data_IF_443259945190
#
_entry.id   IF_443259945190
#
_cell.length_a   1.000
_cell.length_b   1.000
_cell.length_c   1.000
_cell.angle_alpha   90.00
_cell.angle_beta   90.00
_cell.angle_gamma   90.00
#
_symmetry.space_group_name_H-M   'P 1'
#
loop_
_entity.id
_entity.type
_entity.pdbx_description
1 polymer ?
#
# COMPACT_ATOMS: atom_id res chain seq x y z
N UNK A 1 43.65 20.96 31.34
CA UNK A 1 44.45 20.50 29.63
C UNK A 1 43.57 19.13 29.68
N UNK A 2 42.45 18.89 29.05
CA UNK A 2 41.96 17.50 29.05
C UNK A 2 43.22 16.79 27.66
N UNK A 3 43.23 15.55 28.26
CA UNK A 3 44.05 14.89 26.92
C UNK A 3 42.63 14.58 25.80
N UNK A 4 42.80 14.73 25.04
CA UNK A 4 41.52 13.82 24.09
C UNK A 4 42.19 12.56 24.21
N UNK A 5 42.12 11.41 24.36
CA UNK A 5 42.16 10.23 24.41
C UNK A 5 41.18 9.85 22.67
N UNK A 6 41.75 9.30 22.21
CA UNK A 6 41.52 9.09 20.73
C UNK A 6 41.11 7.92 21.30
N UNK A 7 39.61 7.21 20.33
CA UNK A 7 39.29 5.88 20.34
C UNK A 7 39.56 5.47 19.70
N UNK A 8 40.52 4.24 20.04
CA UNK A 8 40.62 3.19 18.76
C UNK A 8 40.20 2.17 18.28
N UNK A 9 39.12 1.97 18.79
CA UNK A 9 38.11 0.96 18.55
C UNK A 9 37.39 1.83 17.48
N UNK A 10 36.73 2.53 17.91
CA UNK A 10 35.82 3.38 16.55
C UNK A 10 36.73 3.86 15.58
N UNK A 11 37.91 3.74 15.43
CA UNK A 11 39.03 4.55 14.21
C UNK A 11 39.48 2.86 13.38
N UNK A 12 39.35 2.18 14.29
CA UNK A 12 39.79 0.54 14.07
C UNK A 12 38.15 0.18 12.71
N UNK A 13 37.26 0.46 13.08
CA UNK A 13 35.80 -0.10 12.47
C UNK A 13 35.92 1.37 11.31
N UNK A 14 35.99 2.35 11.44
CA UNK A 14 36.24 3.12 10.15
C UNK A 14 36.55 2.82 9.06
N UNK A 15 38.35 2.77 9.71
CA UNK A 15 39.46 1.98 8.68
C UNK A 15 39.08 0.98 7.82
N UNK A 16 38.70 -0.08 8.71
CA UNK A 16 37.45 -1.54 8.36
C UNK A 16 36.52 -1.29 7.34
N UNK A 17 35.75 -0.53 7.59
CA UNK A 17 34.90 -0.02 6.38
C UNK A 17 35.47 1.03 5.32
N UNK A 18 36.29 1.61 5.26
CA UNK A 18 37.06 2.40 4.01
C UNK A 18 37.32 1.21 3.17
N UNK A 19 38.39 0.08 3.84
CA UNK A 19 38.94 -0.84 3.31
C UNK A 19 38.03 -1.84 2.27
N UNK A 20 36.86 -1.99 2.88
CA UNK A 20 35.34 -2.98 2.32
C UNK A 20 34.73 -1.87 1.67
N UNK A 21 35.20 -0.71 1.38
CA UNK A 21 34.42 0.18 0.47
C UNK A 21 34.88 1.73 0.44
N UNK A 22 35.56 1.54 -0.56
CA UNK A 22 36.57 3.22 -0.11
C UNK A 22 35.92 3.75 -1.00
N UNK A 23 34.64 4.03 -1.51
CA UNK A 23 34.21 5.71 -1.99
C UNK A 23 33.45 6.27 -0.90
N UNK A 24 33.51 5.73 0.25
CA UNK A 24 33.44 6.00 1.69
C UNK A 24 34.51 7.65 1.84
N UNK A 25 35.52 7.47 1.53
CA UNK A 25 36.86 8.14 1.00
C UNK A 25 35.93 9.11 0.45
N UNK A 26 35.20 9.11 -0.72
CA UNK A 26 34.47 10.32 -1.32
C UNK A 26 33.55 10.82 -0.48
N UNK A 27 33.33 11.06 0.66
CA UNK A 27 31.95 11.51 0.98
C UNK A 27 32.86 13.41 1.58
N UNK A 28 31.95 14.47 0.88
CA UNK A 28 32.34 15.52 1.28
C UNK A 28 32.79 15.97 2.84
N UNK A 29 32.33 15.16 3.57
CA UNK A 29 32.31 15.36 5.09
C UNK A 29 33.75 14.61 5.53
N UNK A 30 34.26 13.74 5.18
CA UNK A 30 35.50 13.71 5.10
C UNK A 30 37.15 13.96 3.84
N UNK A 31 36.80 15.37 3.43
CA UNK A 31 37.68 15.19 2.97
C UNK A 31 38.86 16.32 3.58
N UNK A 32 38.66 16.39 4.80
CA UNK A 32 40.00 16.91 5.59
C UNK A 32 41.19 15.30 5.77
N UNK A 33 40.31 14.13 5.88
CA UNK A 33 40.80 12.31 6.02
C UNK A 33 41.72 12.38 4.90
N UNK A 34 40.71 12.49 3.63
CA UNK A 34 41.61 12.75 2.44
C UNK A 34 42.54 13.19 1.87
N UNK A 35 42.61 14.79 2.68
CA UNK A 35 43.95 15.84 2.19
C UNK A 35 45.39 15.18 3.23
N UNK A 36 44.73 14.67 4.47
CA UNK A 36 45.71 14.07 5.37
C UNK A 36 46.38 12.95 4.57
N UNK A 37 45.50 12.12 4.27
CA UNK A 37 45.96 10.40 3.22
C UNK A 37 47.28 11.06 1.69
N UNK A 38 46.63 12.32 0.93
CA UNK A 38 47.38 12.19 -0.04
C UNK A 38 49.00 13.12 0.29
N UNK A 39 48.56 13.89 1.36
CA UNK A 39 49.83 14.93 2.19
C UNK A 39 50.94 13.26 3.03
N UNK A 40 50.83 12.46 3.04
CA UNK A 40 51.31 11.69 3.35
C UNK A 40 51.69 10.62 2.24
N UNK A 41 51.71 10.97 1.05
CA UNK A 41 52.45 10.11 -0.14
C UNK A 41 51.30 8.84 -0.64
N UNK A 42 50.19 8.69 0.32
CA UNK A 42 49.39 7.80 -0.55
C UNK A 42 48.17 8.35 -1.58
N UNK A 43 47.77 7.43 -2.36
CA UNK A 43 46.93 7.73 -3.85
C UNK A 43 45.50 6.90 -3.34
N UNK A 44 44.50 8.55 -3.05
CA UNK A 44 43.00 7.74 -3.16
C UNK A 44 42.99 7.06 -4.17
N UNK A 45 41.95 5.50 -4.21
CA UNK A 45 41.23 5.05 -5.38
C UNK A 45 40.26 6.43 -6.06
N UNK A 46 39.99 6.40 -7.58
CA UNK A 46 38.97 7.22 -7.98
C UNK A 46 37.76 6.75 -7.78
N UNK A 47 36.42 7.33 -7.50
CA UNK A 47 35.41 6.97 -7.06
C UNK A 47 34.57 6.28 -8.09
N UNK A 48 35.40 5.96 -8.98
CA UNK A 48 34.84 4.62 -9.85
C UNK A 48 35.58 4.01 -10.86
N UNK A 49 36.64 2.69 -10.13
CA UNK A 49 36.69 2.02 -10.26
C UNK A 49 36.23 0.56 -9.66
N UNK A 50 35.35 -0.01 -9.21
CA UNK A 50 34.79 -1.12 -9.22
C UNK A 50 35.81 -2.21 -10.20
N UNK A 51 36.72 -2.82 -9.60
CA UNK A 51 37.67 -4.00 -9.82
C UNK A 51 36.47 -4.90 -10.02
N UNK A 52 35.51 -5.16 -10.82
CA UNK A 52 34.96 -6.63 -11.07
C UNK A 52 36.22 -7.29 -10.80
N UNK A 53 36.09 -8.45 -9.93
CA UNK A 53 36.22 -9.61 -9.29
C UNK A 53 36.57 -10.27 -8.01
N UNK A 54 35.46 -10.66 -7.52
CA UNK A 54 34.97 -11.64 -6.67
C UNK A 54 33.82 -11.55 -5.98
N UNK A 55 32.12 -12.03 -6.73
CA UNK A 55 31.27 -12.51 -5.74
C UNK A 55 30.32 -11.34 -5.37
N UNK A 56 30.62 -10.16 -6.11
CA UNK A 56 28.86 -9.31 -6.59
C UNK A 56 27.89 -10.26 -6.50
N UNK A 57 27.28 -10.27 -5.79
CA UNK A 57 25.76 -11.06 -5.86
C UNK A 57 24.94 -10.00 -6.89
N UNK A 58 24.59 -10.44 -8.38
CA UNK A 58 23.70 -10.20 -9.11
C UNK A 58 22.44 -9.87 -8.50
N UNK A 59 22.11 -8.75 -7.71
CA UNK A 59 20.95 -8.59 -6.85
C UNK A 59 20.03 -7.71 -7.71
N UNK A 60 18.62 -8.53 -8.05
CA UNK A 60 17.42 -8.79 -8.96
C UNK A 60 16.99 -7.42 -8.40
N UNK A 61 17.39 -5.80 -8.84
CA UNK A 61 16.72 -4.76 -8.63
C UNK A 61 15.17 -4.62 -9.37
N UNK A 62 14.43 -5.16 -8.52
CA UNK A 62 12.96 -4.63 -8.87
C UNK A 62 12.79 -2.75 -9.27
N UNK A 63 12.28 -2.81 -10.88
CA UNK A 63 12.18 -1.60 -11.03
C UNK A 63 10.41 -0.26 -11.02
N UNK A 64 9.88 0.39 -10.77
CA UNK A 64 9.48 1.06 -10.65
C UNK A 64 7.98 0.77 -11.45
N UNK A 65 7.06 0.78 -11.60
CA UNK A 65 5.90 0.40 -12.05
C UNK A 65 5.06 1.55 -12.61
N UNK A 66 4.99 1.88 -13.70
CA UNK A 66 4.78 3.47 -14.16
C UNK A 66 2.87 3.26 -14.05
N UNK A 67 2.11 3.87 -12.84
CA UNK A 67 0.32 3.64 -12.69
C UNK A 67 -0.18 4.96 -12.93
N UNK A 68 -1.37 5.16 -12.84
CA UNK A 68 -2.09 6.42 -13.17
C UNK A 68 -2.83 6.53 -12.28
N UNK A 69 -1.98 7.77 -11.40
CA UNK A 69 -2.54 7.67 -9.97
C UNK A 69 -3.62 9.27 -9.98
N UNK A 70 -3.85 9.48 -11.34
CA UNK A 70 -4.90 10.44 -11.42
C UNK A 70 -5.74 11.02 -10.60
N UNK A 71 -6.50 9.63 -10.00
CA UNK A 71 -7.88 9.84 -9.13
C UNK A 71 -7.35 8.76 -7.73
N UNK A 72 -6.25 8.76 -7.80
CA UNK A 72 -5.58 8.71 -5.93
C UNK A 72 -5.84 10.41 -5.23
N UNK A 73 -6.10 9.79 -4.19
CA UNK A 73 -6.69 10.87 -2.75
C UNK A 73 -5.62 10.09 -1.32
N UNK A 74 -5.43 11.26 -0.80
CA UNK A 74 -4.59 10.97 0.52
C UNK A 74 -5.53 10.67 1.34
N UNK A 75 -5.35 9.40 2.65
CA UNK A 75 -5.98 8.56 3.09
C UNK A 75 -6.89 9.83 4.09
N UNK A 76 -8.05 9.48 4.68
CA UNK A 76 -8.87 10.23 5.30
C UNK A 76 -8.44 10.33 6.76
N UNK A 77 -8.74 10.80 7.86
CA UNK A 77 -7.42 11.14 8.87
C UNK A 77 -8.29 11.25 9.95
N UNK A 78 -9.60 11.02 9.72
CA UNK A 78 -10.76 11.75 11.03
C UNK A 78 -11.31 10.53 11.93
N UNK A 79 -11.29 11.15 13.03
CA UNK A 79 -11.69 9.99 13.52
C UNK A 79 -12.73 8.71 13.56
N UNK A 80 -12.61 7.74 13.90
CA UNK A 80 -13.55 6.72 13.21
C UNK A 80 -15.44 7.23 13.14
N UNK A 81 -16.12 7.20 12.06
CA UNK A 81 -17.54 7.42 12.49
C UNK A 81 -18.06 6.78 13.40
N UNK A 82 -19.20 6.99 14.17
CA UNK A 82 -20.60 6.52 15.09
C UNK A 82 -20.96 5.44 14.37
N UNK A 83 -20.83 4.31 14.84
CA UNK A 83 -21.45 2.83 13.57
C UNK A 83 -22.87 2.20 14.63
N UNK A 84 -23.26 2.78 15.76
CA UNK A 84 -24.28 2.57 17.00
C UNK A 84 -23.74 1.13 17.03
N UNK A 85 -24.61 0.52 17.81
CA UNK A 85 -24.60 -0.75 18.85
C UNK A 85 -25.53 -2.09 18.43
N UNK A 86 -24.75 -2.79 17.84
CA UNK A 86 -25.54 -3.82 17.30
C UNK A 86 -26.05 -4.49 18.46
N UNK A 87 -26.11 -4.31 19.61
CA UNK A 87 -26.80 -4.92 20.88
C UNK A 87 -28.45 -4.91 20.55
N UNK A 88 -28.72 -3.43 20.46
CA UNK A 88 -30.07 -2.88 20.30
C UNK A 88 -31.04 -3.17 20.00
N UNK A 89 -31.82 -3.86 20.48
CA UNK A 89 -33.59 -4.48 19.98
C UNK A 89 -34.10 -3.09 19.29
N UNK A 90 -33.97 -3.60 17.98
CA UNK A 90 -34.62 -2.97 17.08
C UNK A 90 -36.41 -2.65 16.75
N UNK A 91 -37.14 -1.84 17.46
CA UNK A 91 -38.52 -1.94 17.17
C UNK A 91 -39.10 -1.54 15.79
N UNK A 92 -40.24 -1.89 15.60
CA UNK A 92 -40.27 -1.57 14.42
C UNK A 92 -40.88 0.26 13.79
N UNK A 93 -40.76 0.59 15.14
CA UNK A 93 -41.36 2.12 14.72
C UNK A 93 -39.71 2.65 14.51
N UNK A 94 -38.57 1.99 15.00
CA UNK A 94 -37.01 2.46 15.04
C UNK A 94 -36.99 1.51 13.33
N UNK A 95 -36.99 0.94 13.10
CA UNK A 95 -37.12 0.17 11.33
C UNK A 95 -37.69 1.34 10.58
N UNK A 96 -38.95 1.66 10.76
CA UNK A 96 -39.50 2.77 10.18
C UNK A 96 -38.92 4.24 9.87
N UNK A 97 -38.38 4.51 11.21
CA UNK A 97 -37.68 5.93 11.61
C UNK A 97 -36.33 5.81 10.79
N UNK A 98 -35.53 4.56 10.91
CA UNK A 98 -34.57 4.53 9.82
C UNK A 98 -34.72 4.50 8.36
N UNK A 99 -35.49 3.73 7.67
CA UNK A 99 -36.43 3.61 6.76
C UNK A 99 -36.18 5.47 6.26
N UNK A 100 -36.90 6.13 6.42
CA UNK A 100 -37.17 7.82 6.39
C UNK A 100 -36.35 8.27 6.53
N UNK A 101 -35.22 8.21 7.33
CA UNK A 101 -34.10 8.93 7.32
C UNK A 101 -32.79 8.33 6.24
N UNK A 102 -33.13 7.42 6.06
CA UNK A 102 -32.49 7.00 4.60
C UNK A 102 -32.76 7.63 3.45
N UNK A 103 -34.29 7.87 3.64
CA UNK A 103 -34.66 8.20 2.41
C UNK A 103 -34.06 9.48 1.79
N UNK A 104 -34.25 10.31 3.50
CA UNK A 104 -34.05 11.61 3.61
C UNK A 104 -32.34 12.11 2.82
N UNK A 105 -31.36 11.06 3.51
CA UNK A 105 -30.34 11.08 2.90
C UNK A 105 -29.90 10.96 1.96
N UNK A 106 -30.85 10.05 0.87
CA UNK A 106 -30.03 9.54 -0.32
C UNK A 106 -31.27 11.21 -1.55
N UNK A 107 -31.85 11.75 -0.70
CA UNK A 107 -32.43 12.83 -1.41
C UNK A 107 -31.15 13.98 -1.11
N UNK A 108 -30.56 13.99 0.10
CA UNK A 108 -29.48 15.09 0.11
C UNK A 108 -28.41 14.80 -0.54
N UNK A 109 -28.10 13.53 -1.36
CA UNK A 109 -26.78 12.89 -1.63
C UNK A 109 -27.39 13.75 -3.29
N UNK A 110 -28.28 13.31 -3.51
CA UNK A 110 -28.49 13.64 -4.64
C UNK A 110 -28.80 15.55 -5.06
N UNK A 111 -28.86 16.15 -4.24
CA UNK A 111 -28.56 17.50 -4.01
C UNK A 111 -27.67 18.07 -3.51
N UNK A 112 -26.24 16.83 -3.77
CA UNK A 112 -24.74 17.21 -3.18
C UNK A 112 -24.56 17.90 -1.73
N UNK A 113 -25.52 17.74 -0.73
CA UNK A 113 -25.79 18.11 0.60
C UNK A 113 -25.03 17.11 1.41
N UNK A 114 -23.39 16.40 0.99
CA UNK A 114 -23.28 15.28 1.51
C UNK A 114 -23.23 14.81 3.26
N UNK A 115 -22.80 16.08 3.80
CA UNK A 115 -22.51 16.13 5.23
C UNK A 115 -24.11 15.98 6.31
N UNK A 116 -25.25 16.79 5.09
CA UNK A 116 -26.45 16.32 5.99
C UNK A 116 -26.91 14.83 6.04
N UNK A 117 -26.23 14.72 4.46
CA UNK A 117 -26.87 13.45 4.22
C UNK A 117 -26.18 11.72 5.06
N UNK A 118 -24.78 12.05 5.33
CA UNK A 118 -24.28 11.27 6.54
C UNK A 118 -24.55 11.56 7.51
N UNK A 119 -24.68 12.78 8.48
CA UNK A 119 -26.01 12.94 9.61
C UNK A 119 -26.99 12.30 9.64
N UNK A 120 -27.99 12.20 8.86
CA UNK A 120 -29.16 11.08 8.47
C UNK A 120 -29.20 10.14 8.35
N UNK A 121 -28.21 9.58 7.51
CA UNK A 121 -27.33 7.64 7.97
C UNK A 121 -26.85 7.78 9.30
N UNK A 122 -26.15 8.47 9.88
CA UNK A 122 -25.78 8.00 11.14
C UNK A 122 -26.51 8.08 12.27
N UNK A 123 -27.90 8.67 12.29
CA UNK A 123 -29.01 8.52 12.93
C UNK A 123 -29.81 7.56 12.64
N UNK A 124 -29.83 7.32 11.12
CA UNK A 124 -30.78 5.68 10.81
C UNK A 124 -29.51 4.67 11.61
N UNK A 125 -28.60 4.46 11.41
CA UNK A 125 -27.66 3.46 11.88
C UNK A 125 -27.60 3.85 13.25
N UNK A 126 -28.03 4.57 14.20
CA UNK A 126 -28.29 4.05 15.70
C UNK A 126 -29.66 3.34 15.73
N UNK A 127 -30.36 4.04 15.00
CA UNK A 127 -31.77 3.18 14.89
C UNK A 127 -32.45 1.57 14.54
N UNK A 128 -31.20 1.51 13.74
CA UNK A 128 -30.83 -0.02 13.12
C UNK A 128 -29.92 0.07 12.69
N UNK A 129 -28.76 -0.63 13.69
CA UNK A 129 -27.42 -1.21 13.51
C UNK A 129 -27.25 -2.23 12.51
N UNK A 130 -28.33 -2.95 12.97
CA UNK A 130 -28.32 -4.19 11.62
C UNK A 130 -28.51 -4.26 10.63
N UNK A 131 -28.35 -3.04 9.79
CA UNK A 131 -29.12 -2.79 8.48
C UNK A 131 -28.30 -2.69 7.54
N UNK A 132 -27.17 -3.82 6.82
CA UNK A 132 -26.25 -3.73 6.05
C UNK A 132 -26.51 -2.30 4.91
N UNK A 133 -27.74 -1.77 4.05
CA UNK A 133 -28.05 -1.13 3.25
C UNK A 133 -27.83 0.42 3.87
N UNK A 134 -27.73 0.51 5.29
CA UNK A 134 -27.75 2.09 6.02
C UNK A 134 -26.18 2.24 5.88
N UNK A 135 -25.39 1.23 6.08
CA UNK A 135 -23.82 1.28 5.90
C UNK A 135 -23.34 1.47 4.97
N UNK A 136 -23.66 0.99 4.36
CA UNK A 136 -23.52 0.55 2.24
C UNK A 136 -24.13 2.13 1.59
N UNK A 137 -24.88 2.42 2.20
CA UNK A 137 -25.25 3.96 1.86
C UNK A 137 -24.67 5.02 2.26
N UNK A 138 -24.29 5.23 3.16
CA UNK A 138 -23.74 5.86 4.30
C UNK A 138 -21.82 6.11 2.91
N UNK A 139 -21.44 4.70 3.28
CA UNK A 139 -19.93 4.47 2.54
C UNK A 139 -20.06 5.10 1.13
N UNK A 140 -21.20 5.31 0.75
CA UNK A 140 -21.76 5.71 -1.10
C UNK A 140 -21.39 7.61 -0.56
N UNK A 141 -22.20 7.98 0.43
CA UNK A 141 -21.48 9.06 0.63
C UNK A 141 -20.23 9.75 1.48
N UNK A 142 -19.70 8.75 1.69
CA UNK A 142 -17.99 9.15 2.02
C UNK A 142 -17.45 8.44 0.68
N UNK A 143 -17.65 7.98 -0.39
CA UNK A 143 -17.08 7.90 -1.56
C UNK A 143 -17.16 9.27 -1.84
N UNK A 144 -18.17 10.20 -2.13
CA UNK A 144 -18.66 11.24 -2.71
C UNK A 144 -17.68 12.67 -2.48
N UNK A 145 -18.04 12.46 -0.89
CA UNK A 145 -17.15 13.20 -0.24
C UNK A 145 -15.18 13.04 -0.48
N UNK A 146 -14.87 12.21 -1.02
CA UNK A 146 -13.66 11.78 -0.83
C UNK A 146 -12.71 10.94 0.22
N UNK A 147 -13.82 10.47 1.07
CA UNK A 147 -13.30 10.01 2.34
C UNK A 147 -13.12 8.28 2.42
N UNK A 148 -11.68 8.11 1.67
CA UNK A 148 -11.84 6.09 1.53
C UNK A 148 -12.02 5.70 2.66
N UNK A 149 -11.28 6.14 3.88
CA UNK A 149 -10.83 4.59 4.80
C UNK A 149 -12.31 5.19 5.84
N UNK A 150 -13.17 6.01 5.93
CA UNK A 150 -14.84 5.94 6.06
C UNK A 150 -15.28 5.08 5.35
N UNK A 151 -14.93 5.16 4.24
CA UNK A 151 -16.02 4.77 3.17
C UNK A 151 -16.04 3.05 3.06
N UNK A 152 -14.78 2.55 3.17
CA UNK A 152 -14.32 0.95 3.55
C UNK A 152 -14.64 0.63 5.31
N UNK A 153 -14.42 1.52 6.03
CA UNK A 153 -15.04 0.97 7.79
C UNK A 153 -16.74 0.88 7.43
N UNK A 154 -17.78 1.05 6.94
CA UNK A 154 -18.76 1.71 6.59
C UNK A 154 -19.46 0.14 5.02
N UNK A 155 -18.48 -0.15 4.23
CA UNK A 155 -18.54 -1.13 3.28
C UNK A 155 -18.04 -2.53 4.46
N UNK A 156 -16.96 -2.56 5.19
CA UNK A 156 -16.77 -4.26 5.90
C UNK A 156 -18.23 -4.50 6.58
N UNK A 157 -18.64 -3.28 7.51
CA UNK A 157 -19.67 -3.37 8.35
C UNK A 157 -20.78 -3.55 7.92
N UNK A 158 -21.24 -3.40 6.60
CA UNK A 158 -22.12 -3.57 5.49
C UNK A 158 -22.05 -5.28 4.88
N UNK A 159 -20.79 -5.68 5.06
CA UNK A 159 -20.37 -7.13 4.39
C UNK A 159 -20.64 -7.93 5.40
N UNK A 160 -20.45 -7.87 7.05
CA UNK A 160 -20.46 -7.99 8.24
C UNK A 160 -21.77 -8.90 7.99
N UNK A 161 -22.50 -7.89 7.77
CA UNK A 161 -24.23 -7.91 7.68
C UNK A 161 -24.99 -8.55 6.82
N UNK A 162 -24.53 -8.59 5.58
CA UNK A 162 -24.69 -9.00 4.35
C UNK A 162 -23.43 -9.26 2.97
N UNK A 163 -22.67 -10.20 3.38
CA UNK A 163 -21.91 -10.90 2.54
C UNK A 163 -22.42 -10.91 1.09
N UNK A 164 -23.58 -10.52 0.72
CA UNK A 164 -23.54 -10.99 -0.83
C UNK A 164 -24.36 -9.20 -0.93
N UNK A 165 -24.31 -8.33 -0.40
CA UNK A 165 -23.96 -6.80 -0.87
C UNK A 165 -23.20 -6.42 -1.79
N UNK A 166 -23.80 -6.50 -3.21
CA UNK A 166 -23.49 -5.76 -4.00
C UNK A 166 -22.95 -4.23 -4.26
N UNK A 167 -23.78 -3.65 -3.47
CA UNK A 167 -23.46 -1.99 -3.15
C UNK A 167 -22.11 -1.63 -2.52
N UNK A 168 -21.94 -2.49 -1.03
CA UNK A 168 -21.04 -2.43 -0.28
C UNK A 168 -19.37 -2.92 -0.90
N UNK A 169 -19.64 -4.17 -1.59
CA UNK A 169 -18.53 -4.49 -2.60
C UNK A 169 -18.10 -3.01 -3.19
N UNK A 170 -19.10 -2.30 -4.15
CA UNK A 170 -18.86 -1.54 -5.21
C UNK A 170 -18.59 -0.19 -3.98
N UNK A 171 -18.62 -0.03 -3.22
CA UNK A 171 -17.95 1.30 -2.17
C UNK A 171 -17.01 0.94 -1.97
N UNK A 172 -16.89 -0.46 -1.37
CA UNK A 172 -14.98 -0.79 -1.00
C UNK A 172 -14.30 -0.74 -2.13
N UNK A 173 -14.61 -1.59 -3.27
CA UNK A 173 -13.76 -1.41 -4.46
C UNK A 173 -13.77 -0.11 -4.77
N UNK A 174 -14.54 0.81 -4.87
CA UNK A 174 -14.13 2.61 -5.17
C UNK A 174 -13.53 3.31 -4.59
N UNK A 175 -13.25 3.03 -2.81
CA UNK A 175 -12.53 3.72 -1.75
C UNK A 175 -11.50 3.08 -1.92
N UNK A 176 -10.96 1.96 -2.19
CA UNK A 176 -9.90 0.86 -2.36
C UNK A 176 -8.95 1.57 -3.77
N UNK A 177 -9.26 2.09 -4.94
CA UNK A 177 -9.42 2.64 -6.22
C UNK A 177 -8.81 3.92 -5.70
N UNK A 178 -9.40 4.72 -5.02
CA UNK A 178 -9.06 6.18 -4.46
C UNK A 178 -7.54 6.37 -3.33
N UNK A 179 -7.37 5.02 -3.20
CA UNK A 179 -6.12 4.55 -2.11
C UNK A 179 -4.83 3.91 -3.00
N UNK A 180 -4.80 4.19 -4.35
CA UNK A 180 -4.41 3.30 -5.05
C UNK A 180 -4.03 1.51 -4.65
N UNK A 181 -5.43 1.05 -4.15
CA UNK A 181 -5.05 -0.50 -4.16
C UNK A 181 -5.73 -0.91 -5.11
N UNK A 182 -5.21 -0.82 -6.07
CA UNK A 182 -5.63 -1.38 -7.45
C UNK A 182 -6.56 -3.06 -7.28
N UNK A 183 -5.29 -3.87 -7.27
CA UNK A 183 -5.88 -5.05 -7.29
C UNK A 183 -7.44 -5.47 -6.01
N UNK A 184 -7.16 -5.27 -5.15
CA UNK A 184 -8.05 -5.09 -4.28
C UNK A 184 -9.61 -4.54 -4.92
N UNK A 185 -9.15 -3.24 -5.76
CA UNK A 185 -10.23 -2.44 -5.80
C UNK A 185 -11.28 -3.31 -6.69
N UNK A 186 -10.32 -4.02 -7.91
CA UNK A 186 -10.45 -4.65 -8.91
C UNK A 186 -11.18 -5.96 -8.64
N UNK A 187 -10.60 -6.54 -7.64
CA UNK A 187 -11.18 -7.81 -6.94
C UNK A 187 -12.94 -7.14 -6.42
N UNK A 188 -12.83 -6.69 -5.56
CA UNK A 188 -14.55 -6.16 -4.88
C UNK A 188 -15.25 -5.61 -6.28
N UNK A 189 -14.58 -4.57 -7.37
CA UNK A 189 -15.61 -4.72 -7.97
C UNK A 189 -16.15 -5.92 -9.02
N UNK A 190 -15.00 -6.43 -9.27
CA UNK A 190 -15.57 -7.72 -10.31
C UNK A 190 -16.45 -8.91 -9.24
N UNK A 191 -16.72 -8.72 -7.79
CA UNK A 191 -17.69 -9.44 -7.20
C UNK A 191 -18.65 -8.53 -7.17
N UNK A 192 -18.42 -7.33 -6.92
CA UNK A 192 -19.90 -6.65 -7.15
C UNK A 192 -20.89 -6.49 -8.67
N UNK A 193 -20.01 -6.88 -9.80
CA UNK A 193 -20.50 -7.01 -10.80
C UNK A 193 -20.96 -8.38 -11.25
N UNK A 194 -20.70 -9.06 -10.47
CA UNK A 194 -20.79 -10.31 -10.51
C UNK A 194 -22.40 -10.83 -9.88
N UNK A 195 -22.81 -9.90 -8.60
CA UNK A 195 -23.91 -10.07 -7.54
C UNK A 195 -24.56 -9.17 -8.54
N UNK A 196 -24.83 -8.02 -8.88
CA UNK A 196 -25.35 -7.27 -9.63
C UNK A 196 -24.35 -6.31 -10.83
N UNK A 197 -24.57 -6.17 -11.76
CA UNK A 197 -23.91 -5.26 -12.43
C UNK A 197 -24.36 -3.63 -12.74
N UNK A 198 -23.58 -2.48 -12.34
CA UNK A 198 -24.19 -1.62 -13.21
C UNK A 198 -23.52 -1.02 -13.79
N UNK A 199 -23.72 0.15 -14.23
CA UNK A 199 -22.47 1.02 -15.25
C UNK A 199 -21.63 2.17 -14.40
N UNK A 200 -21.77 1.91 -13.59
CA UNK A 200 -20.57 2.61 -12.41
C UNK A 200 -19.78 1.76 -12.24
N UNK A 201 -19.93 0.31 -12.05
CA UNK A 201 -19.16 -0.74 -11.73
C UNK A 201 -18.17 -0.85 -12.95
N UNK A 202 -19.23 -0.55 -14.18
CA UNK A 202 -17.94 -1.28 -15.33
C UNK A 202 -17.01 -0.35 -15.65
N UNK A 203 -17.40 1.06 -14.97
CA UNK A 203 -16.74 2.03 -15.09
C UNK A 203 -15.44 2.05 -14.52
N UNK A 204 -15.68 1.77 -13.40
CA UNK A 204 -14.53 2.11 -12.22
C UNK A 204 -13.53 0.53 -12.40
N UNK A 205 -14.65 -0.45 -13.00
CA UNK A 205 -13.62 -1.63 -13.32
C UNK A 205 -12.33 -1.31 -14.17
N UNK A 206 -13.32 -0.47 -15.62
CA UNK A 206 -11.95 0.07 -16.96
C UNK A 206 -10.76 0.22 -16.05
N UNK A 207 -10.96 1.43 -14.94
CA UNK A 207 -9.89 2.00 -14.48
C UNK A 207 -8.81 1.43 -13.64
N UNK A 208 -9.52 0.84 -12.38
CA UNK A 208 -8.88 -0.09 -11.67
C UNK A 208 -7.76 -1.26 -12.47
N UNK A 209 -8.22 -1.72 -14.01
CA UNK A 209 -8.02 -2.63 -14.40
C UNK A 209 -6.47 -2.59 -15.01
N UNK A 210 -6.54 -1.92 -15.42
CA UNK A 210 -5.27 -1.00 -15.87
C UNK A 210 -3.92 -1.18 -15.11
N UNK A 211 -4.20 -0.23 -13.88
CA UNK A 211 -3.27 -0.40 -12.96
C UNK A 211 -2.78 -1.62 -12.09
N UNK A 212 -4.29 -2.47 -12.16
CA UNK A 212 -3.72 -3.57 -11.56
C UNK A 212 -3.49 -4.91 -12.41
N UNK A 213 -3.40 -4.92 -13.45
CA UNK A 213 -2.70 -5.81 -14.52
C UNK A 213 -0.99 -5.36 -14.55
N UNK A 214 -0.75 -4.53 -14.44
CA UNK A 214 0.86 -3.99 -14.72
C UNK A 214 1.37 -3.82 -13.60
N UNK A 215 0.57 -3.84 -12.26
CA UNK A 215 1.24 -4.59 -10.80
C UNK A 215 1.29 -6.10 -11.09
N UNK A 216 0.30 -6.62 -11.44
CA UNK A 216 0.60 -8.14 -11.46
C UNK A 216 1.28 -8.80 -12.44
N UNK A 217 1.37 -8.48 -13.86
CA UNK A 217 2.73 -8.40 -14.88
C UNK A 217 3.75 -7.92 -14.11
N UNK A 218 4.40 -6.69 -13.47
CA UNK A 218 5.09 -6.82 -12.79
C UNK A 218 5.52 -7.88 -11.72
N UNK A 219 4.56 -8.27 -10.74
CA UNK A 219 4.97 -9.11 -9.66
C UNK A 219 5.79 -10.01 -10.50
N UNK A 220 5.05 -10.87 -11.59
CA UNK A 220 4.79 -12.17 -11.95
C UNK A 220 6.33 -12.35 -12.84
N UNK A 221 6.66 -10.52 -13.45
CA UNK A 221 7.78 -10.73 -14.01
C UNK A 221 9.01 -11.29 -12.73
N UNK A 222 8.86 -10.30 -11.98
CA UNK A 222 10.26 -10.86 -10.66
C UNK A 222 10.31 -11.96 -9.96
N UNK A 223 8.81 -12.29 -9.78
CA UNK A 223 9.00 -13.82 -9.61
C UNK A 223 9.97 -14.68 -10.36
N UNK A 224 9.39 -14.86 -12.06
CA UNK A 224 9.91 -16.03 -12.48
C UNK A 224 11.72 -15.44 -12.64
N UNK A 225 11.95 -14.24 -12.94
CA UNK A 225 13.77 -13.60 -12.43
C UNK A 225 14.41 -14.64 -10.98
N UNK A 226 13.55 -14.14 -10.12
CA UNK A 226 14.55 -14.34 -8.85
C UNK A 226 14.32 -15.89 -8.50
N UNK A 227 13.07 -17.07 -9.34
CA UNK A 227 13.23 -18.12 -9.49
C UNK A 227 14.32 -18.69 -10.45
N UNK A 228 14.73 -17.78 -11.36
CA UNK A 228 15.99 -18.74 -12.39
C UNK A 228 16.94 -18.18 -11.62
N UNK A 229 17.01 -17.10 -10.65
CA UNK A 229 18.15 -17.19 -10.45
C UNK A 229 18.61 -18.12 -9.35
N UNK A 230 17.99 -18.15 -8.67
CA UNK A 230 17.63 -19.44 -7.20
C UNK A 230 18.42 -20.74 -7.88
N UNK A 231 17.54 -21.57 -9.16
CA UNK A 231 17.85 -22.31 -9.78
C UNK A 231 18.92 -22.13 -10.39
N UNK A 232 19.61 -21.08 -10.65
CA UNK A 232 21.06 -21.17 -11.23
C UNK A 232 22.23 -21.08 -10.38
N UNK A 233 21.85 -20.98 -8.91
CA UNK A 233 22.67 -20.63 -7.57
C UNK A 233 22.43 -22.25 -7.42
N UNK A 234 21.47 -22.96 -7.57
CA UNK A 234 21.81 -24.42 -6.74
C UNK A 234 22.49 -24.94 -8.20
N UNK A 235 21.89 -25.14 -9.46
CA UNK A 235 22.97 -25.66 -9.83
C UNK A 235 24.59 -25.47 -10.30
N UNK A 236 24.59 -24.24 -9.61
CA UNK A 236 26.04 -24.18 -9.68
C UNK A 236 26.96 -24.40 -8.73
N UNK A 237 25.74 -24.52 -7.53
CA UNK A 237 26.37 -25.18 -6.30
C UNK A 237 26.53 -26.85 -6.15
N UNK A 238 25.67 -27.70 -6.88
CA UNK A 238 25.78 -28.81 -6.78
C UNK A 238 26.89 -29.30 -8.36
N UNK A 239 27.06 -28.19 -9.07
CA UNK A 239 28.48 -28.71 -9.66
C UNK A 239 29.98 -28.32 -8.95
N UNK A 240 30.18 -27.12 -8.00
CA UNK A 240 31.10 -27.35 -6.95
C UNK A 240 31.41 -28.12 -6.15
N UNK A 241 29.77 -29.00 -5.71
CA UNK A 241 29.87 -30.22 -4.77
C UNK A 241 30.74 -31.65 -5.55
N UNK A 242 30.11 -31.40 -6.89
CA UNK A 242 30.39 -32.56 -7.60
C UNK A 242 32.14 -32.85 -7.63
N UNK A 243 32.36 -31.09 -8.54
CA UNK A 243 33.93 -31.21 -8.33
C UNK A 243 35.11 -31.47 -7.49
N UNK A 244 34.55 -30.95 -6.20
CA UNK A 244 34.99 -31.42 -4.91
C UNK A 244 35.44 -32.73 -4.60
N UNK A 245 34.30 -33.30 -4.77
CA UNK A 245 33.78 -34.86 -4.53
C UNK A 245 35.54 -35.76 -5.37
N UNK A 246 35.42 -35.57 -6.54
CA UNK A 246 36.26 -36.05 -7.69
C UNK A 246 37.57 -36.14 -7.67
N UNK A 247 38.30 -35.30 -6.45
CA UNK A 247 39.52 -35.37 -6.38
C UNK A 247 40.11 -35.53 -4.80
#
# INVERSE_FOLDING_TARGET
MAKSTIDAENLKNFIDKCKSDPSILHDPSLGFFRSYIESVGARVPPASQSSVDAEGEDEIVESDVELDETDVVEPDNDPPQKMGDPSVEVSEENQDAAQMLKSKAVAAMDEGHLDEAISHLTEAIILNPRSAILYATRGGAFVQQKKPNAAILDADAALEINPDSAKAYKVRGMARAMLGKWEEAANDLHIASKIDYDEEIGSALKKVESNAHKIEAHRRKYARLRKERELKKVELEKQRQRSTKGK
#
